data_IF_510774832377
#
_entry.id   IF_510774832377
#
_cell.length_a   1.000
_cell.length_b   1.000
_cell.length_c   1.000
_cell.angle_alpha   90.00
_cell.angle_beta   90.00
_cell.angle_gamma   90.00
#
_symmetry.space_group_name_H-M   'P 1'
#
loop_
_entity.id
_entity.type
_entity.pdbx_description
1 polymer ?
#
# COMPACT_ATOMS: atom_id res chain seq x y z
N UNK A 1 -4.62 23.77 7.01
CA UNK A 1 -3.59 22.73 6.82
C UNK A 1 -3.40 21.78 5.57
N UNK A 2 -2.09 21.71 5.42
CA UNK A 2 -2.36 20.44 4.26
C UNK A 2 -2.66 19.27 4.59
N UNK A 3 -3.11 18.69 3.18
CA UNK A 3 -3.28 17.13 3.76
C UNK A 3 -2.70 16.36 3.12
N UNK A 4 -1.71 14.91 3.37
CA UNK A 4 -0.89 14.03 2.46
C UNK A 4 -1.93 12.86 2.83
N UNK A 5 -2.24 11.87 1.88
CA UNK A 5 -2.92 10.87 1.83
C UNK A 5 -1.85 9.59 1.48
N UNK A 6 -1.27 8.61 2.35
CA UNK A 6 -0.51 7.36 1.93
C UNK A 6 -1.37 6.28 2.23
N UNK A 7 -1.16 5.42 1.69
CA UNK A 7 -1.56 4.07 0.96
C UNK A 7 -0.41 3.09 1.63
N UNK A 8 -0.87 2.08 2.33
CA UNK A 8 0.20 1.59 2.84
C UNK A 8 -0.45 -0.36 2.22
N UNK A 9 0.03 -0.81 1.18
CA UNK A 9 -0.36 -1.51 0.16
C UNK A 9 0.95 -2.94 1.12
N UNK A 10 -0.09 -4.09 0.52
CA UNK A 10 1.34 -5.21 0.75
C UNK A 10 0.06 -6.52 1.08
N UNK A 11 0.82 -7.82 1.23
CA UNK A 11 0.29 -8.93 1.52
C UNK A 11 -0.14 -9.32 2.59
N UNK A 12 -1.09 -10.36 3.15
CA UNK A 12 -1.53 -10.81 4.63
C UNK A 12 -0.45 -11.20 5.17
N UNK A 13 -0.15 -10.34 6.47
CA UNK A 13 0.97 -10.64 7.31
C UNK A 13 2.35 -9.75 7.45
N UNK A 14 2.08 -8.94 6.30
CA UNK A 14 3.61 -8.05 5.85
C UNK A 14 3.52 -6.95 6.98
N UNK A 15 2.81 -6.55 7.86
CA UNK A 15 2.91 -5.47 9.08
C UNK A 15 1.95 -3.60 8.71
N UNK A 16 1.29 -4.26 7.81
CA UNK A 16 0.26 -3.30 7.29
C UNK A 16 -0.06 -1.95 8.51
N UNK A 17 -1.19 -3.64 9.45
CA UNK A 17 -1.59 -2.93 10.75
C UNK A 17 -1.02 -2.51 11.52
N UNK A 18 0.21 -3.25 11.96
CA UNK A 18 1.19 -2.74 12.40
C UNK A 18 1.54 -1.41 12.33
N UNK A 19 2.06 -1.29 11.16
CA UNK A 19 2.74 0.43 10.29
C UNK A 19 1.46 1.23 11.37
N UNK A 20 0.02 1.14 10.60
CA UNK A 20 -0.45 2.22 10.86
C UNK A 20 -0.71 2.53 12.27
N UNK A 21 -1.06 1.38 13.26
CA UNK A 21 -0.69 1.46 14.50
C UNK A 21 0.52 2.12 15.43
N UNK A 22 1.54 1.83 15.03
CA UNK A 22 2.74 2.50 15.79
C UNK A 22 2.89 3.40 15.54
N UNK A 23 2.28 4.63 13.96
CA UNK A 23 3.02 5.99 14.02
C UNK A 23 1.61 6.95 13.88
N UNK A 24 -0.01 6.30 14.35
CA UNK A 24 -1.03 6.77 14.18
C UNK A 24 -0.93 8.29 15.69
N UNK A 25 -1.12 9.36 15.52
CA UNK A 25 -1.73 10.23 16.35
C UNK A 25 -3.42 9.66 17.28
N UNK A 26 -3.99 9.04 16.67
CA UNK A 26 -5.66 8.62 17.22
C UNK A 26 -5.44 7.19 16.99
N UNK A 27 -6.34 6.69 17.94
CA UNK A 27 -7.09 5.34 18.14
C UNK A 27 -7.25 4.54 16.81
N UNK A 28 -6.23 3.81 16.09
CA UNK A 28 -7.02 3.25 15.09
C UNK A 28 -8.50 2.26 14.99
N UNK A 29 -9.14 2.81 14.01
CA UNK A 29 -10.39 2.35 14.05
C UNK A 29 -9.96 0.65 12.82
N UNK A 30 -10.28 -0.37 13.84
CA UNK A 30 -9.69 -1.48 13.32
C UNK A 30 -10.90 -2.12 13.25
N UNK A 31 -11.52 -2.22 11.86
CA UNK A 31 -12.83 -2.45 11.35
C UNK A 31 -12.63 -4.08 11.60
N UNK A 32 -11.82 -4.64 11.50
CA UNK A 32 -11.73 -6.22 11.51
C UNK A 32 -12.25 -6.84 13.02
N UNK A 33 -11.80 -6.17 13.82
CA UNK A 33 -12.28 -6.43 14.96
C UNK A 33 -13.70 -6.71 15.71
N UNK A 34 -14.82 -5.91 15.04
CA UNK A 34 -16.22 -6.03 15.04
C UNK A 34 -17.36 -6.96 13.93
N UNK A 35 -16.20 -7.72 13.23
CA UNK A 35 -16.88 -8.71 12.06
C UNK A 35 -17.03 -9.74 13.17
N UNK A 36 -16.01 -10.43 14.25
CA UNK A 36 -16.44 -11.52 15.31
C UNK A 36 -17.32 -12.05 16.14
N UNK A 37 -17.62 -10.51 16.35
CA UNK A 37 -18.92 -10.44 17.75
C UNK A 37 -20.49 -11.15 16.86
N UNK A 38 -21.09 -11.60 17.78
CA UNK A 38 -22.47 -12.65 17.50
C UNK A 38 -23.31 -12.09 16.93
N UNK A 39 -23.52 -10.56 16.07
CA UNK A 39 -24.30 -9.53 15.54
C UNK A 39 -24.20 -9.81 14.00
N UNK A 40 -23.44 -10.69 13.51
CA UNK A 40 -22.84 -11.33 12.15
C UNK A 40 -24.29 -11.64 11.48
N UNK A 41 -25.20 -12.40 12.09
CA UNK A 41 -26.44 -13.30 11.86
C UNK A 41 -27.46 -12.02 11.22
N UNK A 42 -27.40 -11.16 11.65
CA UNK A 42 -28.41 -10.01 11.02
C UNK A 42 -28.57 -9.10 10.10
N UNK A 43 -27.30 -8.82 9.50
CA UNK A 43 -27.05 -7.81 9.04
C UNK A 43 -26.09 -8.55 7.67
N UNK A 44 -26.58 -8.12 6.16
CA UNK A 44 -26.51 -8.35 5.54
C UNK A 44 -25.00 -7.04 4.91
N UNK A 45 -24.42 -6.60 5.58
CA UNK A 45 -23.66 -5.38 4.93
C UNK A 45 -22.04 -5.87 5.56
N UNK A 46 -21.39 -5.54 4.52
CA UNK A 46 -20.17 -6.26 4.23
C UNK A 46 -19.39 -5.36 4.94
N UNK A 47 -18.89 -5.19 5.96
CA UNK A 47 -18.13 -4.14 7.14
C UNK A 47 -16.61 -4.67 6.47
N UNK A 48 -15.97 -3.60 5.33
CA UNK A 48 -15.04 -3.38 4.83
C UNK A 48 -14.40 -3.01 6.07
N UNK A 49 -13.04 -4.24 6.62
CA UNK A 49 -12.22 -3.50 7.02
C UNK A 49 -10.69 -2.95 6.44
N UNK A 50 -10.45 -2.27 6.78
CA UNK A 50 -8.98 -1.33 6.74
C UNK A 50 -8.63 -0.76 7.87
N UNK A 51 -7.28 -0.52 7.77
CA UNK A 51 -7.01 0.10 9.23
C UNK A 51 -6.91 2.12 8.31
N UNK A 52 -7.10 2.80 9.38
CA UNK A 52 -6.97 3.70 9.12
C UNK A 52 -6.51 4.54 10.45
N UNK A 53 -5.21 5.70 10.37
CA UNK A 53 -4.73 6.07 11.32
C UNK A 53 -4.16 7.67 10.80
N UNK A 54 -3.92 8.63 11.75
CA UNK A 54 -3.57 10.07 11.49
C UNK A 54 -2.39 10.66 12.41
N UNK A 55 -1.49 11.10 11.45
CA UNK A 55 -0.23 11.81 11.85
C UNK A 55 -0.12 12.75 11.87
N UNK A 56 0.02 14.00 12.85
CA UNK A 56 0.69 15.40 12.55
C UNK A 56 2.05 15.19 11.94
N UNK A 57 2.32 16.12 10.89
CA UNK A 57 3.74 17.00 11.11
C UNK A 57 3.74 18.65 11.07
N UNK A 58 4.34 18.65 12.16
CA UNK A 58 4.10 20.29 13.10
C UNK A 58 2.80 20.94 13.31
N UNK A 59 2.62 22.27 12.84
CA UNK A 59 1.31 22.85 12.92
C UNK A 59 0.70 22.72 11.93
N UNK A 60 1.32 22.46 10.91
CA UNK A 60 0.32 22.77 9.48
C UNK A 60 0.53 21.63 8.10
N UNK A 61 0.43 20.46 8.75
CA UNK A 61 0.55 19.03 7.48
C UNK A 61 -0.51 18.15 8.42
N UNK A 62 -1.04 17.65 7.74
CA UNK A 62 -1.45 15.58 8.71
C UNK A 62 -1.33 15.04 7.58
N UNK A 63 -0.72 13.72 7.78
CA UNK A 63 -0.84 12.50 6.87
C UNK A 63 -2.26 11.62 7.23
N UNK A 64 -2.85 11.19 6.94
CA UNK A 64 -3.78 10.53 6.52
C UNK A 64 -3.61 9.13 6.14
N UNK A 65 -3.55 8.07 6.87
CA UNK A 65 -2.87 6.64 6.56
C UNK A 65 -3.80 5.63 6.43
N UNK A 66 -3.74 5.05 5.28
CA UNK A 66 -4.68 4.21 4.77
C UNK A 66 -3.95 2.55 4.72
N UNK A 67 -4.37 2.26 5.73
CA UNK A 67 -3.97 0.32 5.35
C UNK A 67 -4.96 -0.51 4.40
N UNK A 68 -4.83 -0.88 2.87
CA UNK A 68 -5.39 -1.85 2.37
C UNK A 68 -5.48 -3.21 3.17
N UNK A 69 -6.78 -3.43 2.74
CA UNK A 69 -7.43 -5.05 3.63
C UNK A 69 -6.10 -6.13 2.69
N UNK A 70 -5.80 -6.88 3.48
CA UNK A 70 -4.30 -8.29 2.73
C UNK A 70 -5.70 -8.85 1.69
N UNK A 71 -6.70 -9.43 2.20
CA UNK A 71 -7.91 -10.22 1.70
C UNK A 71 -7.99 -9.86 0.01
N UNK A 72 -7.55 -10.36 -0.81
CA UNK A 72 -8.12 -10.62 -2.39
C UNK A 72 -9.63 -9.75 -2.44
N UNK A 73 -10.73 -11.11 -1.68
CA UNK A 73 -12.01 -10.46 -1.75
C UNK A 73 -12.23 -8.79 -1.66
N UNK A 74 -11.59 -8.34 -1.43
CA UNK A 74 -11.50 -6.66 -0.75
C UNK A 74 -10.86 -5.92 -2.15
N UNK A 75 -10.45 -6.29 -2.85
CA UNK A 75 -9.59 -5.61 -3.88
C UNK A 75 -10.65 -4.24 -4.82
N UNK A 76 -11.53 -4.63 -4.47
CA UNK A 76 -12.78 -3.37 -4.71
C UNK A 76 -11.99 -1.68 -4.28
N UNK A 77 -11.81 -2.30 -2.62
CA UNK A 77 -11.18 -1.20 -1.68
C UNK A 77 -9.96 -0.35 -2.37
N UNK A 78 -9.25 -1.18 -2.63
CA UNK A 78 -7.84 -1.28 -3.41
C UNK A 78 -7.95 0.38 -4.23
N UNK A 79 -8.65 -0.26 -5.58
CA UNK A 79 -9.08 0.74 -6.30
C UNK A 79 -9.71 2.37 -5.78
N UNK A 80 -10.40 2.47 -4.39
CA UNK A 80 -11.24 3.54 -4.22
C UNK A 80 -9.92 4.34 -3.59
N UNK A 81 -9.05 3.29 -2.26
CA UNK A 81 -7.92 4.31 -2.06
C UNK A 81 -6.53 4.28 -2.85
N UNK A 82 -6.30 3.91 -3.48
CA UNK A 82 -5.48 4.31 -4.53
C UNK A 82 -5.67 5.71 -5.16
N UNK A 83 -6.83 5.72 -5.82
CA UNK A 83 -7.48 6.77 -6.64
C UNK A 83 -7.17 8.63 -5.80
N UNK A 84 -7.33 8.17 -4.59
CA UNK A 84 -7.47 9.51 -3.72
C UNK A 84 -5.77 9.56 -3.22
N UNK A 85 -4.77 8.47 -2.91
CA UNK A 85 -3.69 8.40 -2.63
C UNK A 85 -2.99 9.89 -3.33
N UNK A 86 -2.10 9.99 -2.43
CA UNK A 86 -0.57 10.99 -3.40
C UNK A 86 0.45 9.99 -3.39
N UNK A 87 0.68 9.29 -2.61
CA UNK A 87 1.81 7.95 -2.84
C UNK A 87 1.68 6.38 -1.81
N UNK A 88 2.07 5.36 -2.42
CA UNK A 88 2.08 4.87 -1.39
C UNK A 88 3.17 3.79 -1.05
N UNK A 89 3.30 2.98 -0.02
CA UNK A 89 3.90 2.25 0.53
C UNK A 89 4.00 0.89 0.14
N UNK A 90 4.12 -0.14 -0.36
CA UNK A 90 4.49 -1.70 -0.45
C UNK A 90 5.16 -2.11 0.48
N UNK A 91 4.23 -3.09 1.83
CA UNK A 91 5.20 -3.55 2.40
C UNK A 91 5.45 -4.87 2.08
N UNK A 92 6.31 -5.70 1.94
CA UNK A 92 6.96 -6.89 1.72
C UNK A 92 7.67 -7.58 2.74
N UNK A 93 7.17 -8.61 3.22
CA UNK A 93 7.72 -9.89 4.24
C UNK A 93 9.25 -10.60 3.64
N UNK A 94 10.19 -9.93 4.33
CA UNK A 94 11.32 -10.68 3.92
C UNK A 94 11.40 -12.48 3.97
N UNK A 95 11.23 -13.06 4.81
CA UNK A 95 10.76 -14.19 5.48
C UNK A 95 9.73 -14.91 4.27
N UNK A 96 8.86 -14.55 3.74
CA UNK A 96 7.79 -15.14 2.87
C UNK A 96 8.13 -15.30 1.46
N UNK A 97 8.73 -15.69 0.92
CA UNK A 97 9.00 -15.92 -0.65
C UNK A 97 8.04 -16.04 -1.48
N UNK A 98 7.26 -17.36 -0.57
CA UNK A 98 5.62 -17.63 -1.62
C UNK A 98 4.57 -16.17 -1.70
N UNK A 99 4.86 -15.14 -1.21
CA UNK A 99 3.76 -13.78 -0.74
C UNK A 99 4.43 -12.90 -2.23
N UNK A 100 5.76 -13.23 -2.92
CA UNK A 100 5.90 -11.87 -3.74
C UNK A 100 5.07 -12.26 -4.92
N UNK A 101 5.12 -13.57 -5.54
CA UNK A 101 4.46 -13.25 -6.68
C UNK A 101 2.76 -12.30 -6.24
N UNK A 102 2.44 -12.44 -5.07
CA UNK A 102 1.21 -11.50 -5.19
C UNK A 102 1.44 -10.79 -4.65
N UNK A 103 2.49 -9.78 -4.56
CA UNK A 103 2.97 -8.74 -3.75
C UNK A 103 3.31 -7.77 -5.57
N UNK A 104 3.65 -8.63 -6.34
CA UNK A 104 3.77 -8.16 -7.51
C UNK A 104 2.76 -7.94 -8.55
N UNK A 105 1.29 -8.69 -8.49
CA UNK A 105 0.33 -8.29 -8.74
C UNK A 105 -0.66 -6.98 -7.66
N UNK A 106 0.12 -6.81 -6.91
CA UNK A 106 -0.74 -5.90 -5.76
C UNK A 106 0.01 -4.40 -6.64
N UNK A 107 0.94 -4.40 -7.47
CA UNK A 107 2.52 -3.24 -8.26
C UNK A 107 1.44 -3.24 -9.03
N UNK A 108 1.33 -4.28 -10.05
CA UNK A 108 0.89 -4.03 -11.18
C UNK A 108 -1.00 -3.39 -11.36
N UNK A 109 -2.00 -4.09 -10.10
CA UNK A 109 -2.79 -3.53 -10.12
C UNK A 109 -2.73 -1.54 -9.86
N UNK A 110 -2.00 -1.26 -8.64
CA UNK A 110 -1.84 0.00 -8.16
C UNK A 110 -1.31 0.74 -9.88
N UNK A 111 -0.57 0.39 -10.20
CA UNK A 111 0.21 0.95 -11.23
C UNK A 111 -0.37 0.98 -12.46
N UNK A 112 -1.57 0.00 -12.72
CA UNK A 112 -2.12 0.81 -13.52
C UNK A 112 -3.55 1.64 -13.67
N UNK A 113 -3.42 2.20 -12.13
CA UNK A 113 -4.68 2.74 -11.82
C UNK A 113 -4.09 4.26 -11.70
N UNK A 114 -2.95 4.56 -11.09
CA UNK A 114 -2.49 5.55 -11.17
C UNK A 114 -1.06 5.70 -10.91
N UNK A 115 -0.70 6.78 -11.48
CA UNK A 115 0.96 7.19 -11.52
C UNK A 115 1.55 8.21 -10.37
N UNK A 116 1.84 7.62 -8.79
CA UNK A 116 1.73 8.05 -8.05
C UNK A 116 3.08 7.80 -7.54
N UNK A 117 4.18 8.02 -6.62
CA UNK A 117 5.19 7.40 -5.70
C UNK A 117 5.12 6.79 -5.01
N UNK A 118 5.73 5.40 -5.59
CA UNK A 118 6.10 4.17 -4.58
C UNK A 118 7.42 4.13 -3.88
N UNK A 119 6.90 3.81 -2.34
CA UNK A 119 8.48 3.42 -1.72
C UNK A 119 8.29 1.86 -1.97
N UNK A 120 9.07 0.66 -1.66
CA UNK A 120 8.75 -0.44 -1.27
C UNK A 120 9.98 -0.71 -0.09
N UNK A 121 8.95 -0.92 1.38
CA UNK A 121 9.01 -1.53 2.58
C UNK A 121 9.65 -2.65 2.74
N UNK A 122 10.65 -3.04 3.11
CA UNK A 122 11.20 -5.12 3.17
C UNK A 122 11.02 -4.79 4.56
N UNK A 123 9.68 -5.78 5.46
CA UNK A 123 9.80 -5.90 6.77
C UNK A 123 10.20 -7.97 6.85
N UNK A 124 10.15 -7.71 8.67
CA UNK A 124 10.61 -9.31 9.06
C UNK A 124 12.04 -9.51 8.68
N UNK A 125 12.85 -8.66 8.41
CA UNK A 125 14.27 -8.86 8.40
C UNK A 125 15.23 -9.04 9.10
N UNK A 126 14.80 -9.47 10.14
CA UNK A 126 15.22 -9.72 11.68
C UNK A 126 14.84 -11.75 11.72
N UNK A 127 13.78 -12.17 10.94
CA UNK A 127 13.49 -13.66 10.69
C UNK A 127 14.01 -14.47 9.93
N UNK A 128 14.88 -15.32 10.30
CA UNK A 128 15.86 -16.55 10.21
C UNK A 128 14.92 -16.76 8.23
N UNK A 129 16.27 -16.95 7.43
CA UNK A 129 15.86 -17.30 6.05
C UNK A 129 15.00 -16.04 5.19
N UNK A 130 15.20 -15.58 5.73
CA UNK A 130 14.44 -14.11 4.96
C UNK A 130 15.67 -14.18 3.26
N UNK A 131 14.47 -13.71 2.10
CA UNK A 131 15.01 -13.01 0.92
C UNK A 131 16.21 -11.78 1.22
N UNK A 132 17.07 -11.87 0.64
CA UNK A 132 17.61 -10.23 0.54
C UNK A 132 16.95 -9.22 -0.14
N UNK A 133 17.44 -8.15 -0.19
CA UNK A 133 16.30 -6.68 -1.24
C UNK A 133 16.44 -7.00 -2.63
N UNK A 134 17.91 -7.74 -2.89
CA UNK A 134 17.98 -8.03 -4.20
C UNK A 134 17.12 -8.89 -4.62
N UNK A 135 17.18 -10.08 -4.10
CA UNK A 135 16.19 -10.71 -4.47
C UNK A 135 14.67 -10.98 -4.60
N UNK A 136 14.32 -9.75 -3.71
CA UNK A 136 13.01 -9.28 -3.53
C UNK A 136 12.87 -8.59 -4.72
N UNK A 137 13.29 -8.22 -4.90
CA UNK A 137 13.41 -6.96 -5.88
C UNK A 137 13.40 -7.56 -7.15
N UNK A 138 14.19 -8.73 -7.65
CA UNK A 138 14.20 -9.37 -8.64
C UNK A 138 12.82 -10.13 -8.74
N UNK A 139 12.08 -10.63 -8.17
CA UNK A 139 11.14 -11.59 -8.03
C UNK A 139 9.68 -10.77 -7.77
N UNK A 140 9.58 -9.27 -7.40
CA UNK A 140 8.75 -8.32 -7.90
C UNK A 140 8.94 -7.46 -9.36
N UNK A 141 9.97 -8.29 -10.11
CA UNK A 141 9.82 -7.70 -11.59
C UNK A 141 11.19 -6.78 -11.65
N UNK A 142 11.84 -6.28 -10.69
CA UNK A 142 12.78 -4.97 -10.86
C UNK A 142 14.16 -5.70 -11.45
N UNK A 143 14.50 -6.30 -12.77
CA UNK A 143 15.84 -6.29 -12.72
C UNK A 143 17.17 -5.19 -13.73
N UNK A 144 15.94 -4.06 -13.60
CA UNK A 144 17.29 -3.11 -13.64
C UNK A 144 17.16 -1.97 -12.51
N UNK A 145 17.78 -1.68 -12.43
CA UNK A 145 18.85 -0.36 -11.43
C UNK A 145 17.86 0.29 -10.83
N UNK A 146 17.57 1.31 -12.75
CA UNK A 146 17.62 2.24 -13.22
C UNK A 146 15.75 2.80 -12.74
N UNK A 147 15.08 1.74 -13.18
CA UNK A 147 13.73 1.80 -12.89
C UNK A 147 13.21 0.65 -11.40
N UNK A 148 14.39 0.70 -10.94
CA UNK A 148 13.81 -0.01 -9.45
C UNK A 148 13.34 1.27 -8.70
N UNK A 149 11.98 1.33 -7.93
CA UNK A 149 11.12 2.35 -7.15
C UNK A 149 12.60 2.46 -5.75
N UNK A 150 12.51 3.33 -4.71
CA UNK A 150 13.54 3.05 -3.26
C UNK A 150 12.86 2.30 -2.89
N UNK A 151 14.03 1.40 -2.17
CA UNK A 151 13.64 0.63 -1.21
C UNK A 151 14.58 0.88 0.06
N UNK A 152 13.68 0.31 1.29
CA UNK A 152 13.91 0.75 2.75
C UNK A 152 13.43 -0.93 3.16
N UNK A 153 14.38 -0.85 4.50
CA UNK A 153 14.06 -2.19 5.51
C UNK A 153 12.90 -1.38 6.49
N UNK A 154 12.17 -1.86 6.80
CA UNK A 154 10.82 -1.33 7.56
C UNK A 154 11.17 -2.17 8.43
N UNK A 155 10.92 -1.90 10.30
CA UNK A 155 10.41 -2.19 11.01
C UNK A 155 9.34 -2.12 11.80
N UNK A 156 7.92 -2.30 11.21
CA UNK A 156 6.40 -1.86 11.63
C UNK A 156 6.39 -1.80 13.23
N UNK A 157 6.99 -2.19 14.13
CA UNK A 157 7.22 -2.40 15.75
C UNK A 157 7.75 -0.91 15.77
N UNK A 158 8.76 -0.39 15.21
CA UNK A 158 9.53 0.84 15.58
C UNK A 158 8.98 2.01 15.26
N UNK A 159 8.63 2.90 15.99
CA UNK A 159 8.45 4.27 15.38
C UNK A 159 8.90 5.14 14.69
N UNK A 160 10.14 5.07 15.17
CA UNK A 160 11.04 5.63 14.24
C UNK A 160 11.84 5.16 13.00
N UNK A 161 11.65 3.85 12.87
CA UNK A 161 11.63 3.08 11.33
C UNK A 161 10.31 3.60 10.07
N UNK A 162 9.12 4.00 11.13
CA UNK A 162 7.60 4.38 10.55
C UNK A 162 7.96 5.37 10.03
N UNK A 163 8.58 6.86 10.95
CA UNK A 163 8.64 7.60 10.10
C UNK A 163 9.62 8.09 9.58
N UNK A 164 10.80 7.38 9.28
CA UNK A 164 11.91 7.16 8.23
C UNK A 164 11.26 7.26 7.25
N UNK A 165 10.17 5.64 6.54
CA UNK A 165 9.61 5.11 5.60
C UNK A 165 8.36 6.46 5.14
N UNK A 166 7.79 6.99 6.24
CA UNK A 166 7.19 8.41 5.92
C UNK A 166 7.83 9.64 5.32
N UNK A 167 8.58 9.47 5.58
CA UNK A 167 9.20 10.46 5.29
C UNK A 167 10.13 10.64 4.14
N UNK A 168 10.85 9.34 3.47
CA UNK A 168 10.86 8.81 2.18
C UNK A 168 9.98 9.03 1.48
N UNK A 169 8.55 8.89 1.29
CA UNK A 169 7.67 8.93 0.40
C UNK A 169 7.37 10.20 0.35
N UNK A 170 6.94 11.30 1.49
CA UNK A 170 6.98 12.71 1.32
C UNK A 170 8.09 13.31 0.40
N UNK A 171 9.41 12.81 0.63
CA UNK A 171 10.40 13.33 -0.26
C UNK A 171 10.48 13.13 -1.35
N UNK A 172 9.97 11.71 -2.15
CA UNK A 172 9.76 11.17 -2.91
C UNK A 172 8.41 11.81 -4.20
N UNK A 173 7.40 11.83 -3.28
CA UNK A 173 6.11 12.95 -3.45
C UNK A 173 6.79 14.22 -4.20
N UNK A 174 6.97 14.85 -3.29
CA UNK A 174 8.14 16.50 -3.23
C UNK A 174 9.00 16.76 -4.64
N UNK A 175 9.65 15.48 -5.28
CA UNK A 175 10.64 15.58 -5.95
C UNK A 175 9.88 14.93 -7.21
N UNK A 176 8.26 14.43 -7.35
CA UNK A 176 7.90 14.44 -8.87
C UNK A 176 6.92 15.72 -8.66
N UNK A 177 6.80 16.55 -7.88
CA UNK A 177 6.06 17.71 -8.24
C UNK A 177 7.02 18.88 -8.71
N UNK A 178 8.44 18.67 -8.12
CA UNK A 178 9.09 19.42 -8.71
C UNK A 178 9.63 19.40 -9.91
N UNK A 179 9.48 18.32 -10.74
CA UNK A 179 9.72 18.24 -12.26
C UNK A 179 8.58 18.55 -13.33
N UNK A 180 7.40 18.58 -12.66
CA UNK A 180 6.30 18.96 -14.03
C UNK A 180 6.31 20.83 -13.88
N UNK A 181 7.15 20.97 -14.80
CA UNK A 181 7.37 21.99 -16.08
C UNK A 181 5.81 22.28 -16.41
N UNK A 182 5.27 23.90 -16.44
CA UNK A 182 3.71 24.04 -16.53
C UNK A 182 3.76 24.07 -18.25
N UNK A 183 2.86 22.78 -18.29
CA UNK A 183 2.17 22.52 -19.99
C UNK A 183 1.35 23.20 -19.95
N UNK A 184 1.90 24.44 -21.21
CA UNK A 184 1.00 25.55 -21.98
C UNK A 184 -0.26 24.59 -21.95
N UNK A 185 -1.61 24.37 -22.05
CA UNK A 185 -2.49 24.32 -22.15
C UNK A 185 -3.11 25.16 -23.51
N UNK A 186 -2.46 24.39 -24.48
CA UNK A 186 -3.14 24.39 -25.99
C UNK A 186 -4.11 23.51 -26.12
N UNK A 187 -5.11 23.74 -26.31
CA UNK A 187 -7.36 23.63 -26.35
C UNK A 187 -7.02 22.01 -27.61
N UNK A 188 -7.06 20.98 -27.79
CA UNK A 188 -7.84 20.40 -28.67
C UNK A 188 -7.93 18.99 -28.01
N UNK A 189 -9.44 18.99 -27.86
CA UNK A 189 -10.13 17.84 -27.13
C UNK A 189 -10.44 17.02 -28.67
N UNK A 190 -9.82 15.53 -28.08
CA UNK A 190 -10.16 14.52 -29.19
C UNK A 190 -11.42 13.72 -28.60
N UNK A 191 -12.47 13.00 -29.16
CA UNK A 191 -13.40 12.33 -28.71
C UNK A 191 -13.35 10.96 -27.74
N UNK A 192 -14.40 10.91 -27.07
CA UNK A 192 -14.28 9.69 -25.91
C UNK A 192 -14.45 8.06 -26.80
N UNK A 193 -13.14 7.30 -26.79
CA UNK A 193 -13.48 6.14 -27.20
C UNK A 193 -14.23 5.09 -26.29
N UNK A 194 -15.19 4.30 -25.88
CA UNK A 194 -15.66 3.47 -25.24
C UNK A 194 -14.49 2.20 -25.04
N UNK A 195 -13.84 2.11 -23.80
CA UNK A 195 -13.29 0.23 -24.34
C UNK A 195 -14.10 -0.32 -22.81
N UNK A 196 -14.01 -1.66 -23.45
CA UNK A 196 -14.55 -2.51 -22.22
C UNK A 196 -13.92 -2.82 -21.52
N UNK A 197 -14.44 -3.29 -20.32
CA UNK A 197 -13.97 -3.11 -19.11
C UNK A 197 -13.55 -5.24 -18.91
N UNK A 198 -12.15 -5.57 -19.15
CA UNK A 198 -11.72 -6.43 -18.52
C UNK A 198 -11.40 -6.87 -17.56
N UNK A 199 -12.42 -7.66 -16.41
CA UNK A 199 -12.43 -8.47 -15.52
C UNK A 199 -11.56 -9.20 -14.80
N UNK A 200 -10.32 -8.62 -14.22
CA UNK A 200 -9.31 -9.61 -14.03
C UNK A 200 -9.79 -9.75 -12.44
N UNK A 201 -9.70 -11.72 -13.12
CA UNK A 201 -9.76 -12.52 -12.10
C UNK A 201 -8.38 -12.45 -11.43
N UNK A 202 -8.72 -12.87 -9.85
CA UNK A 202 -7.30 -12.77 -9.13
C UNK A 202 -7.51 -14.25 -8.31
N UNK A 203 -6.53 -15.32 -9.10
CA UNK A 203 -6.06 -16.56 -8.41
C UNK A 203 -6.14 -16.41 -6.42
N UNK A 204 -7.39 -17.51 -5.25
CA UNK A 204 -7.10 -16.97 -4.25
C UNK A 204 -5.97 -17.62 -3.84
N UNK A 205 -5.37 -17.39 -3.24
CA UNK A 205 -4.01 -17.79 -2.62
C UNK A 205 -4.75 -19.49 -1.73
N UNK A 206 -4.15 -20.82 -2.55
CA UNK A 206 -4.59 -22.11 -1.61
C UNK A 206 -3.56 -22.14 -0.18
N UNK A 207 -3.89 -21.90 0.78
CA UNK A 207 -3.27 -22.42 2.21
C UNK A 207 -3.98 -23.89 2.32
N UNK A 208 -2.59 -24.55 2.38
CA UNK A 208 -2.37 -25.65 2.64
C UNK A 208 -3.16 -25.65 4.29
N UNK A 209 -3.91 -25.96 4.71
CA UNK A 209 -4.42 -26.89 6.29
C UNK A 209 -3.13 -27.76 6.53
N UNK A 210 -1.94 -27.35 6.81
CA UNK A 210 -1.28 -27.96 7.85
C UNK A 210 -1.92 -28.88 8.80
N UNK A 211 -2.33 -30.12 8.79
CA UNK A 211 -2.61 -31.13 10.06
C UNK A 211 -1.38 -30.72 11.18
#
# INVERSE_FOLDING_TARGET
MKTMRLVIAGTPGCGKSTFVKTISDVEVVDTERNATDATAKIKRKTTVAFDYGRFGVGSTMEIQIYGTPGQSRFNFMWDFLIKNAHTYILLVAAHRPSDFHYARQIISFMNQRVQIPMLIGVTHTDCPGGSSTDEIMLKLGYMNERTRPPVININPNERHSVIEAMMHSMALLLAQSGTEKPVNVGSTTPPLQSNSRSSFHFPTPQYSRGN
#
